data_IF_323385045552
#
_entry.id   IF_323385045552
#
_cell.length_a   1.000
_cell.length_b   1.000
_cell.length_c   1.000
_cell.angle_alpha   90.00
_cell.angle_beta   90.00
_cell.angle_gamma   90.00
#
_symmetry.space_group_name_H-M   'P 1'
#
loop_
_entity.id
_entity.type
_entity.pdbx_description
1 polymer ?
#
# COMPACT_ATOMS: atom_id res chain seq x y z
N UNK A 1 18.03 -2.35 28.08
CA UNK A 1 18.18 -1.19 27.48
C UNK A 1 17.34 -1.07 26.20
N UNK A 2 16.78 0.02 25.99
CA UNK A 2 15.66 0.39 25.46
C UNK A 2 16.84 0.65 23.98
N UNK A 3 16.33 0.26 22.56
CA UNK A 3 16.69 0.83 21.30
C UNK A 3 16.69 2.12 21.15
N UNK A 4 17.18 3.08 20.31
CA UNK A 4 16.98 4.51 19.97
C UNK A 4 16.00 4.39 18.46
N UNK A 5 15.12 5.17 17.92
CA UNK A 5 14.51 4.85 16.49
C UNK A 5 16.08 5.08 15.66
N UNK A 6 17.00 5.67 15.72
CA UNK A 6 17.92 5.76 14.91
C UNK A 6 18.65 4.27 14.83
N UNK A 7 18.71 3.18 15.72
CA UNK A 7 19.33 1.97 15.59
C UNK A 7 18.11 1.49 14.75
N UNK A 8 16.86 1.92 14.53
CA UNK A 8 16.49 0.59 13.77
C UNK A 8 16.31 0.20 12.51
N UNK A 9 17.25 0.94 11.66
CA UNK A 9 17.51 0.66 10.32
C UNK A 9 18.43 -0.79 10.63
N UNK A 10 17.94 -1.52 9.84
CA UNK A 10 18.90 -2.92 9.40
C UNK A 10 18.62 -4.00 10.58
N UNK A 11 17.83 -3.69 11.75
CA UNK A 11 17.38 -4.20 12.99
C UNK A 11 16.29 -5.58 12.15
N UNK A 12 16.15 -6.44 13.35
CA UNK A 12 15.18 -7.36 13.09
C UNK A 12 13.65 -6.94 13.07
N UNK A 13 13.12 -5.81 14.28
CA UNK A 13 12.57 -4.61 14.65
C UNK A 13 12.24 -3.84 13.69
N UNK A 14 13.05 -3.66 12.61
CA UNK A 14 12.53 -2.92 10.82
C UNK A 14 11.46 -3.91 10.29
N UNK A 15 12.48 -5.00 10.51
CA UNK A 15 11.44 -5.91 9.76
C UNK A 15 10.13 -6.52 10.23
N UNK A 16 9.77 -6.34 11.49
CA UNK A 16 9.02 -7.32 12.10
C UNK A 16 7.52 -5.73 11.69
N UNK A 17 8.23 -4.36 11.90
CA UNK A 17 6.95 -3.57 11.66
C UNK A 17 6.71 -3.79 9.94
N UNK A 18 7.50 -3.99 8.91
CA UNK A 18 7.42 -3.82 7.69
C UNK A 18 6.06 -4.82 7.85
N UNK A 19 6.33 -6.19 8.00
CA UNK A 19 5.70 -7.05 8.02
C UNK A 19 3.64 -7.18 8.59
N UNK A 20 4.05 -6.16 10.04
CA UNK A 20 3.16 -5.89 10.51
C UNK A 20 2.08 -5.05 9.78
N UNK A 21 2.83 -3.80 8.94
CA UNK A 21 2.37 -2.82 8.51
C UNK A 21 1.38 -3.62 7.49
N UNK A 22 1.76 -4.58 6.55
CA UNK A 22 1.62 -5.52 5.27
C UNK A 22 0.55 -6.16 5.50
N UNK A 23 0.58 -6.93 6.75
CA UNK A 23 -0.81 -7.63 7.56
C UNK A 23 -1.82 -6.56 7.57
N UNK A 24 -1.37 -5.68 8.40
CA UNK A 24 -2.97 -4.67 8.89
C UNK A 24 -3.35 -4.42 8.07
N UNK A 25 -2.91 -3.91 6.69
CA UNK A 25 -3.18 -2.84 5.91
C UNK A 25 -3.86 -4.32 4.97
N UNK A 26 -3.47 -5.45 4.71
CA UNK A 26 -4.20 -6.66 3.90
C UNK A 26 -5.53 -6.94 4.80
N UNK A 27 -5.14 -6.92 5.95
CA UNK A 27 -6.29 -7.13 6.83
C UNK A 27 -7.76 -6.08 6.64
N UNK A 28 -7.44 -5.12 6.71
CA UNK A 28 -8.19 -3.85 6.43
C UNK A 28 -9.03 -3.80 5.16
N UNK A 29 -7.98 -3.88 4.26
CA UNK A 29 -8.88 -4.34 2.87
C UNK A 29 -9.62 -5.53 2.60
N UNK A 30 -9.24 -6.73 3.35
CA UNK A 30 -9.74 -8.31 3.48
C UNK A 30 -11.56 -8.05 4.14
N UNK A 31 -11.28 -7.30 5.05
CA UNK A 31 -12.35 -7.13 6.61
C UNK A 31 -13.62 -6.57 5.46
N UNK A 32 -12.89 -5.14 4.90
CA UNK A 32 -14.39 -4.16 4.09
C UNK A 32 -14.68 -5.31 2.59
N UNK A 33 -13.73 -5.67 2.20
CA UNK A 33 -14.28 -6.75 0.93
C UNK A 33 -15.37 -7.93 1.79
N UNK A 34 -15.07 -8.34 3.10
CA UNK A 34 -16.33 -9.19 3.58
C UNK A 34 -17.30 -8.55 4.00
N UNK A 35 -17.32 -7.58 4.29
CA UNK A 35 -18.30 -6.53 4.72
C UNK A 35 -18.92 -6.45 3.80
N UNK A 36 -19.01 -6.16 2.62
CA UNK A 36 -19.93 -6.06 1.53
C UNK A 36 -20.50 -7.54 1.37
N UNK A 37 -19.84 -8.49 1.60
CA UNK A 37 -20.19 -9.65 1.13
C UNK A 37 -21.26 -10.28 1.96
N UNK A 38 -21.33 -9.64 3.43
CA UNK A 38 -22.07 -9.89 4.80
C UNK A 38 -23.43 -9.43 3.82
N UNK A 39 -22.78 -7.82 3.55
CA UNK A 39 -24.63 -7.14 3.59
C UNK A 39 -25.50 -7.75 2.20
N UNK A 40 -24.55 -8.11 0.73
CA UNK A 40 -25.19 -9.05 -0.40
C UNK A 40 -25.98 -9.87 0.52
N UNK A 41 -25.04 -10.85 1.35
CA UNK A 41 -26.31 -11.85 1.62
C UNK A 41 -27.54 -11.35 3.00
N UNK A 42 -27.19 -10.22 3.39
CA UNK A 42 -28.31 -10.01 4.74
C UNK A 42 -27.79 -9.79 5.50
N UNK A 43 -26.23 -9.93 6.15
CA UNK A 43 -26.13 -10.17 7.74
C UNK A 43 -25.00 -8.80 7.78
N UNK A 44 -26.33 -8.02 7.67
CA UNK A 44 -25.85 -6.64 8.26
C UNK A 44 -25.05 -6.50 9.59
N UNK A 45 -25.29 -7.00 10.51
CA UNK A 45 -25.10 -7.12 11.92
C UNK A 45 -23.67 -7.30 12.07
N UNK A 46 -23.21 -8.72 10.61
CA UNK A 46 -21.85 -8.91 10.58
C UNK A 46 -20.71 -8.53 10.09
N UNK A 47 -21.52 -7.42 8.44
CA UNK A 47 -20.94 -6.17 7.95
C UNK A 47 -20.05 -5.47 8.98
N UNK A 48 -21.28 -4.96 9.95
CA UNK A 48 -20.62 -3.96 10.75
C UNK A 48 -19.28 -4.17 12.16
N UNK A 49 -19.51 -5.37 12.20
CA UNK A 49 -18.48 -6.14 12.93
C UNK A 49 -16.75 -5.73 11.72
N UNK A 50 -17.45 -6.43 10.92
CA UNK A 50 -16.19 -6.33 9.74
C UNK A 50 -15.52 -4.94 9.53
N UNK A 51 -16.41 -3.71 9.46
CA UNK A 51 -16.30 -2.42 9.07
C UNK A 51 -15.46 -1.86 10.54
N UNK A 52 -16.03 -2.07 11.59
CA UNK A 52 -15.45 -1.77 12.57
C UNK A 52 -13.94 -2.19 12.77
N UNK A 53 -13.91 -3.29 12.87
CA UNK A 53 -12.34 -4.08 12.67
C UNK A 53 -11.14 -3.50 11.78
N UNK A 54 -12.06 -3.17 10.54
CA UNK A 54 -11.25 -2.40 9.38
C UNK A 54 -10.63 -1.15 10.07
N UNK A 55 -11.38 -0.52 10.57
CA UNK A 55 -11.20 1.20 10.79
C UNK A 55 -10.08 0.94 12.08
N UNK A 56 -10.04 -0.05 13.07
CA UNK A 56 -9.51 -0.61 14.08
C UNK A 56 -7.76 -0.63 13.50
N UNK A 57 -7.95 -1.37 12.44
CA UNK A 57 -6.86 -2.03 11.13
C UNK A 57 -5.59 -0.87 10.96
N UNK A 58 -6.69 0.19 10.58
CA UNK A 58 -6.10 1.46 9.76
C UNK A 58 -5.26 1.89 10.78
N UNK A 59 -5.67 2.23 11.98
CA UNK A 59 -5.00 2.70 13.25
C UNK A 59 -3.29 2.19 13.51
N UNK A 60 -3.75 1.07 13.84
CA UNK A 60 -2.62 -0.16 13.76
C UNK A 60 -1.62 -0.05 12.58
N UNK A 61 -2.25 0.19 11.13
CA UNK A 61 -0.75 0.39 10.30
C UNK A 61 -0.39 1.55 10.16
N UNK A 62 -1.10 2.82 10.53
CA UNK A 62 -0.36 4.22 10.55
C UNK A 62 0.72 4.11 11.86
N UNK A 63 0.52 3.63 12.78
CA UNK A 63 1.16 3.27 14.14
C UNK A 63 2.48 2.95 13.81
N UNK A 64 2.44 1.53 12.65
CA UNK A 64 3.78 1.15 12.22
C UNK A 64 4.08 2.13 11.64
N UNK A 65 3.68 2.61 10.62
CA UNK A 65 4.29 3.50 9.45
C UNK A 65 5.37 4.91 10.37
N UNK A 66 4.80 5.21 11.54
CA UNK A 66 4.72 6.98 12.12
C UNK A 66 6.32 6.05 12.71
N UNK A 67 6.85 5.25 13.27
CA UNK A 67 7.85 3.98 13.45
C UNK A 67 8.84 3.76 12.63
N UNK A 68 8.08 3.72 11.51
CA UNK A 68 8.96 3.45 9.97
C UNK A 68 9.62 5.10 9.20
N UNK A 69 8.90 6.40 9.60
CA UNK A 69 9.03 7.16 9.14
C UNK A 69 11.13 7.22 9.38
N UNK A 70 11.81 6.91 10.64
CA UNK A 70 12.53 6.59 10.85
C UNK A 70 13.53 5.88 9.91
N UNK A 71 13.15 5.30 9.00
CA UNK A 71 14.12 4.43 7.99
C UNK A 71 13.56 4.41 6.60
N UNK A 72 11.87 5.08 6.24
CA UNK A 72 11.88 5.38 5.06
C UNK A 72 10.50 4.57 4.94
N UNK A 73 9.98 4.77 3.52
CA UNK A 73 9.02 3.68 3.12
C UNK A 73 9.00 2.31 2.95
N UNK A 74 8.07 1.65 3.68
CA UNK A 74 8.45 -0.24 3.47
C UNK A 74 8.61 -0.35 1.75
N UNK A 75 7.75 0.56 0.62
CA UNK A 75 7.48 -0.04 -0.30
C UNK A 75 8.40 0.63 -1.23
N UNK A 76 9.55 1.37 -1.16
CA UNK A 76 10.24 2.20 -1.85
C UNK A 76 11.84 2.27 -1.28
N UNK A 77 11.94 2.23 0.16
CA UNK A 77 12.97 2.80 1.06
C UNK A 77 13.29 3.86 1.09
N UNK A 78 12.37 5.23 0.11
CA UNK A 78 12.46 6.56 0.00
C UNK A 78 11.96 7.08 1.25
N UNK A 79 12.68 8.44 1.83
CA UNK A 79 12.10 9.17 2.85
C UNK A 79 10.74 9.29 3.24
N UNK A 80 10.30 9.17 3.88
CA UNK A 80 8.66 9.39 4.56
C UNK A 80 8.50 10.59 5.69
N UNK A 81 7.11 11.69 5.69
CA UNK A 81 7.04 11.64 6.92
C UNK A 81 6.69 13.38 6.46
N UNK A 82 7.58 14.17 5.62
CA UNK A 82 6.61 15.45 5.11
C UNK A 82 5.92 15.11 3.51
N UNK A 83 5.43 15.44 3.50
CA UNK A 83 4.63 16.15 2.18
C UNK A 83 5.43 15.78 0.90
N UNK A 84 6.40 16.52 0.68
CA UNK A 84 7.20 16.57 -0.01
C UNK A 84 8.18 15.21 -0.24
N UNK A 85 8.64 14.47 0.69
CA UNK A 85 8.78 13.23 0.99
C UNK A 85 7.92 12.39 0.48
N UNK A 86 6.97 12.59 0.95
CA UNK A 86 5.68 11.69 0.97
C UNK A 86 5.34 11.26 -0.85
N UNK A 87 5.14 12.81 -1.53
CA UNK A 87 4.75 12.81 -2.61
C UNK A 87 6.21 12.14 -3.45
N UNK A 88 7.02 11.91 -3.43
CA UNK A 88 8.36 11.81 -4.58
C UNK A 88 7.77 10.35 -4.15
N UNK A 89 8.19 9.74 -2.76
CA UNK A 89 7.79 8.42 -2.58
C UNK A 89 6.71 7.68 -3.20
N UNK A 90 5.49 8.34 -3.43
CA UNK A 90 4.00 7.55 -4.16
C UNK A 90 4.59 8.14 -5.48
N UNK A 91 5.37 8.73 -6.01
CA UNK A 91 5.49 8.87 -7.51
C UNK A 91 6.70 7.33 -8.04
N UNK A 92 7.55 7.09 -6.79
CA UNK A 92 8.47 5.96 -7.22
C UNK A 92 7.68 5.06 -7.13
N UNK A 93 6.75 4.64 -6.29
CA UNK A 93 5.65 3.66 -5.69
C UNK A 93 5.11 3.34 -7.53
N UNK A 94 4.35 4.19 -7.58
CA UNK A 94 3.80 4.15 -8.90
C UNK A 94 3.94 4.09 -10.23
N UNK A 95 5.07 4.55 -10.25
CA UNK A 95 6.50 4.46 -11.24
C UNK A 95 6.60 2.66 -11.17
N UNK A 96 6.74 1.84 -10.56
CA UNK A 96 7.27 1.09 -10.48
C UNK A 96 5.78 0.00 -10.91
N UNK A 97 5.08 0.73 -9.97
CA UNK A 97 3.48 -0.35 -10.80
C UNK A 97 3.05 -0.22 -12.00
N UNK A 98 3.36 0.41 -12.57
CA UNK A 98 3.01 0.49 -14.09
C UNK A 98 4.30 0.54 -15.51
N UNK A 99 5.68 0.43 -14.66
CA UNK A 99 6.85 0.16 -15.75
C UNK A 99 7.01 -1.26 -15.31
N UNK A 100 6.91 -1.95 -14.15
CA UNK A 100 7.54 -2.77 -14.11
C UNK A 100 6.65 -4.16 -13.31
N UNK A 101 6.04 -4.10 -12.32
CA UNK A 101 5.02 -5.10 -11.65
C UNK A 101 3.58 -5.31 -12.38
N UNK A 102 2.99 -4.53 -12.65
CA UNK A 102 1.67 -4.55 -13.68
C UNK A 102 2.16 -5.11 -14.56
N UNK A 103 2.90 -4.58 -15.66
CA UNK A 103 2.97 -5.41 -17.25
C UNK A 103 4.10 -6.45 -16.85
N UNK A 104 4.88 -6.73 -15.57
CA UNK A 104 5.39 -8.06 -15.28
C UNK A 104 4.39 -9.19 -15.28
N UNK A 105 3.32 -8.71 -14.40
CA UNK A 105 2.34 -9.71 -13.49
C UNK A 105 1.55 -10.39 -15.06
N UNK A 106 1.15 -9.32 -16.13
CA UNK A 106 0.39 -9.84 -16.89
C UNK A 106 1.36 -9.96 -17.85
N UNK A 107 2.01 -10.10 -18.17
CA UNK A 107 2.97 -11.19 -19.24
C UNK A 107 3.13 -12.91 -18.50
N UNK A 108 2.78 -12.50 -17.56
CA UNK A 108 3.19 -14.03 -16.48
C UNK A 108 1.59 -14.29 -16.59
N UNK A 109 0.72 -13.74 -16.48
CA UNK A 109 -0.48 -14.10 -16.45
C UNK A 109 -1.53 -14.84 -18.25
N UNK A 110 -0.87 -14.28 -18.92
CA UNK A 110 -0.81 -14.65 -20.23
C UNK A 110 -0.51 -15.77 -20.87
N UNK A 111 0.72 -16.07 -20.27
CA UNK A 111 1.85 -17.28 -20.58
C UNK A 111 1.44 -18.71 -19.84
N UNK A 112 0.38 -18.26 -18.44
CA UNK A 112 -0.01 -19.02 -17.93
C UNK A 112 -1.71 -19.64 -18.51
N UNK A 113 -2.05 -18.51 -19.11
CA UNK A 113 -3.52 -18.91 -19.76
C UNK A 113 -4.50 -18.26 -19.45
N UNK A 114 -4.17 -17.36 -18.48
CA UNK A 114 -5.26 -16.33 -17.21
C UNK A 114 -5.39 -14.98 -18.33
N UNK A 115 -5.99 -14.92 -19.26
CA UNK A 115 -6.27 -13.79 -20.18
C UNK A 115 -7.17 -12.48 -19.60
N UNK A 116 -8.01 -13.08 -18.95
CA UNK A 116 -9.02 -12.12 -18.00
C UNK A 116 -8.04 -11.70 -17.22
N UNK A 117 -7.34 -12.25 -16.40
CA UNK A 117 -6.56 -11.70 -15.50
C UNK A 117 -5.72 -10.53 -15.75
N UNK A 118 -4.77 -11.02 -17.01
CA UNK A 118 -3.67 -10.74 -17.65
C UNK A 118 -4.21 -8.63 -18.09
N UNK A 119 -5.56 -8.97 -18.55
CA UNK A 119 -6.22 -8.05 -19.22
C UNK A 119 -6.50 -6.55 -17.41
N UNK A 120 -7.20 -7.22 -16.50
CA UNK A 120 -7.18 -6.54 -15.78
C UNK A 120 -5.53 -5.85 -14.83
N UNK A 121 -4.38 -6.78 -15.29
CA UNK A 121 -3.24 -6.15 -14.77
C UNK A 121 -2.93 -4.94 -15.59
N UNK A 122 -3.34 -5.51 -17.22
CA UNK A 122 -2.47 -4.44 -18.28
C UNK A 122 -3.52 -2.95 -17.63
N UNK A 123 -5.04 -3.14 -17.39
CA UNK A 123 -5.87 -1.87 -16.88
C UNK A 123 -4.99 -1.24 -15.87
N UNK A 124 -4.73 -1.93 -15.07
CA UNK A 124 -4.31 -1.56 -13.52
C UNK A 124 -2.79 -0.23 -13.62
N UNK A 125 -2.15 -0.95 -14.60
CA UNK A 125 -0.67 -0.29 -14.73
C UNK A 125 -1.58 1.25 -15.63
N UNK A 126 -2.09 1.19 -16.68
CA UNK A 126 -2.48 2.18 -17.05
C UNK A 126 -3.53 3.34 -15.69
N UNK A 127 -3.82 2.75 -15.08
CA UNK A 127 -4.57 3.56 -14.02
C UNK A 127 -3.32 4.20 -12.91
N UNK A 128 -2.23 3.38 -12.84
CA UNK A 128 -1.16 3.31 -11.77
C UNK A 128 -0.11 4.55 -12.72
N UNK A 129 -0.07 4.65 -13.92
CA UNK A 129 0.62 5.79 -14.48
C UNK A 129 -0.14 7.15 -14.22
N UNK A 130 -1.77 7.13 -14.38
CA UNK A 130 -2.32 7.91 -14.13
C UNK A 130 -1.97 8.74 -12.57
N UNK A 131 -2.14 7.97 -11.63
CA UNK A 131 -1.76 7.75 -10.23
C UNK A 131 -0.29 8.87 -10.42
N UNK A 132 1.02 8.36 -10.96
CA UNK A 132 2.18 8.72 -11.18
C UNK A 132 2.19 10.08 -11.52
N UNK A 133 1.31 10.07 -12.48
CA UNK A 133 1.67 11.94 -12.98
C UNK A 133 1.00 12.92 -12.36
N UNK A 134 -0.33 12.52 -11.48
CA UNK A 134 -0.87 13.30 -10.82
C UNK A 134 0.33 13.54 -9.46
N UNK A 135 0.54 12.87 -8.55
CA UNK A 135 1.87 13.04 -7.95
C UNK A 135 2.88 13.66 -8.17
N UNK A 136 3.39 13.47 -9.69
CA UNK A 136 4.52 14.73 -10.37
C UNK A 136 3.72 16.05 -10.19
N UNK A 137 2.68 15.96 -10.39
CA UNK A 137 2.34 17.62 -10.56
C UNK A 137 2.06 17.85 -9.26
N UNK A 138 1.36 17.47 -8.23
CA UNK A 138 1.17 17.56 -6.84
C UNK A 138 2.94 18.31 -6.50
N UNK A 139 3.71 17.71 -6.74
CA UNK A 139 5.11 17.58 -6.01
C UNK A 139 5.37 19.05 -6.98
N UNK A 140 5.50 18.83 -7.79
CA UNK A 140 6.02 20.33 -8.95
C UNK A 140 5.68 21.29 -8.56
N UNK A 141 4.18 21.41 -7.91
CA UNK A 141 3.06 22.68 -7.58
C UNK A 141 3.75 22.85 -6.26
N UNK A 142 3.95 21.97 -5.36
CA UNK A 142 4.58 22.56 -3.38
C UNK A 142 5.95 22.85 -4.02
N UNK A 143 6.53 22.68 -5.32
CA UNK A 143 8.13 23.50 -5.15
C UNK A 143 8.31 24.85 -5.62
N UNK A 144 7.27 25.05 -6.39
CA UNK A 144 6.61 26.57 -7.13
C UNK A 144 6.49 27.79 -5.95
#
# INVERSE_FOLDING_TARGET
MEGTLAALKGSKTEGNLKDAFAGESQANRRYLYFAQKADVEGFNDVAAVFRSTAEGETGHAHGHLEFLEAVGDPATGLPIGKTSDNLASAVAGETHEYTDMYPGMARTAREEGFDEIADWFETLAKAERSHAGRFTRALNELAA
#
